data_IF_249605756584
#
_entry.id   IF_249605756584
#
_cell.length_a   1.000
_cell.length_b   1.000
_cell.length_c   1.000
_cell.angle_alpha   90.00
_cell.angle_beta   90.00
_cell.angle_gamma   90.00
#
_symmetry.space_group_name_H-M   'P 1'
#
loop_
_entity.id
_entity.type
_entity.pdbx_description
1 polymer ?
#
# COMPACT_ATOMS: atom_id res chain seq x y z
N UNK A 1 57.59 28.06 72.53
CA UNK A 1 57.45 28.05 71.65
C UNK A 1 55.93 27.38 71.30
N UNK A 2 54.87 28.54 70.56
CA UNK A 2 54.34 28.41 69.64
C UNK A 2 53.15 27.00 69.75
N UNK A 3 51.73 27.31 70.29
CA UNK A 3 50.87 27.77 69.01
C UNK A 3 50.53 26.97 67.55
N UNK A 4 49.53 26.01 67.90
CA UNK A 4 47.96 26.54 67.36
C UNK A 4 46.91 24.97 68.02
N UNK A 5 46.39 25.45 68.71
CA UNK A 5 45.39 24.80 69.33
C UNK A 5 44.20 25.32 70.12
N UNK A 6 43.04 26.26 69.34
CA UNK A 6 42.01 26.57 69.82
C UNK A 6 41.50 27.61 68.20
N UNK A 7 40.25 26.53 68.09
CA UNK A 7 39.15 27.77 68.19
C UNK A 7 38.00 27.32 67.20
N UNK A 8 37.18 27.02 67.59
CA UNK A 8 35.12 27.47 66.81
C UNK A 8 34.63 26.36 65.74
N UNK A 9 34.36 25.86 65.96
CA UNK A 9 32.69 25.49 66.30
C UNK A 9 31.79 27.01 65.52
N UNK A 10 30.97 26.61 64.33
CA UNK A 10 30.20 27.75 63.52
C UNK A 10 30.87 27.24 62.06
N UNK A 11 30.18 26.75 61.23
CA UNK A 11 28.60 26.96 60.46
C UNK A 11 28.39 25.80 60.53
N UNK A 12 27.23 24.93 61.55
CA UNK A 12 26.15 24.40 60.44
C UNK A 12 24.83 25.17 60.67
N UNK A 13 24.67 25.47 59.71
CA UNK A 13 23.38 26.42 59.15
C UNK A 13 23.45 27.24 57.69
N UNK A 14 22.93 26.40 56.96
CA UNK A 14 22.59 26.96 55.32
C UNK A 14 22.71 26.18 54.79
N UNK A 15 21.97 24.66 54.15
CA UNK A 15 21.71 24.47 52.89
C UNK A 15 20.46 23.34 53.04
N UNK A 16 19.39 23.75 53.90
CA UNK A 16 18.09 22.91 54.43
C UNK A 16 17.28 23.65 54.46
N UNK A 17 16.60 23.83 52.95
CA UNK A 17 15.47 25.15 52.79
C UNK A 17 15.78 25.51 51.16
N UNK A 18 15.07 24.26 50.46
CA UNK A 18 14.72 24.44 49.38
C UNK A 18 14.47 23.61 48.08
N UNK A 19 13.97 22.19 49.00
CA UNK A 19 13.07 21.42 48.37
C UNK A 19 12.15 21.30 48.52
N UNK A 20 10.71 22.43 48.31
CA UNK A 20 10.27 22.58 48.47
C UNK A 20 9.10 21.71 47.47
N UNK A 21 8.61 20.78 47.93
CA UNK A 21 7.25 20.34 46.65
C UNK A 21 6.37 20.63 46.12
N UNK A 22 7.17 20.65 45.14
CA UNK A 22 6.35 20.65 44.07
C UNK A 22 5.96 18.99 42.98
N UNK A 23 5.74 18.23 43.62
CA UNK A 23 4.48 17.29 42.87
C UNK A 23 3.12 18.09 42.47
N UNK A 24 3.59 18.66 41.40
CA UNK A 24 2.16 19.00 40.41
C UNK A 24 2.33 17.32 39.67
N UNK A 25 1.24 16.47 40.33
CA UNK A 25 0.83 15.24 39.60
C UNK A 25 0.65 15.72 38.16
N UNK A 26 1.83 15.71 37.06
CA UNK A 26 1.43 16.08 35.62
C UNK A 26 0.20 14.99 35.54
N UNK A 27 -1.45 15.76 35.59
CA UNK A 27 -2.64 14.77 34.91
C UNK A 27 -1.78 14.78 33.40
N UNK A 28 -1.50 13.06 32.89
CA UNK A 28 -1.17 12.82 31.36
C UNK A 28 -1.67 13.71 30.89
N UNK A 29 -0.98 14.07 30.18
CA UNK A 29 -1.42 15.26 28.94
C UNK A 29 -2.08 14.43 27.69
N UNK A 30 -3.41 13.91 27.60
CA UNK A 30 -4.41 13.34 26.63
C UNK A 30 -4.58 14.13 25.75
N UNK A 31 -4.20 14.18 24.98
CA UNK A 31 -4.81 14.79 23.40
C UNK A 31 -6.39 14.39 22.89
N UNK A 32 -7.62 14.86 23.22
CA UNK A 32 -9.05 14.64 22.19
C UNK A 32 -8.34 14.40 20.66
N UNK A 33 -8.67 13.54 20.16
CA UNK A 33 -8.33 13.61 18.34
C UNK A 33 -9.81 13.57 17.76
N UNK A 34 -10.81 12.56 18.14
CA UNK A 34 -12.47 12.14 17.90
C UNK A 34 -13.36 12.11 19.07
N UNK A 35 -14.48 12.64 18.52
CA UNK A 35 -15.41 11.93 19.73
C UNK A 35 -16.06 10.98 18.93
N UNK A 36 -16.59 9.66 19.84
CA UNK A 36 -17.36 8.64 19.33
C UNK A 36 -18.85 9.07 19.34
N UNK A 37 -19.80 8.79 18.30
CA UNK A 37 -21.09 8.90 17.71
C UNK A 37 -21.78 7.83 18.36
N UNK A 38 -22.30 8.12 19.77
CA UNK A 38 -23.46 6.99 20.08
C UNK A 38 -24.73 6.64 19.28
N UNK A 39 -24.61 5.70 18.76
CA UNK A 39 -25.56 5.05 17.77
C UNK A 39 -26.58 4.66 18.93
N UNK A 40 -28.14 5.20 19.11
CA UNK A 40 -29.08 4.42 20.09
C UNK A 40 -28.84 4.46 21.50
N UNK A 41 -29.94 4.89 22.47
CA UNK A 41 -30.55 4.18 23.90
C UNK A 41 -30.14 3.01 24.60
N UNK A 42 -29.26 2.34 24.06
CA UNK A 42 -29.21 1.08 24.28
C UNK A 42 -27.80 1.29 24.82
N UNK A 43 -27.44 0.31 26.62
CA UNK A 43 -26.37 0.61 27.27
C UNK A 43 -25.54 -0.66 26.73
N UNK A 44 -24.89 -0.86 25.53
CA UNK A 44 -24.19 -1.41 25.16
C UNK A 44 -22.36 -1.29 25.74
N UNK A 45 -22.25 -2.92 26.33
CA UNK A 45 -21.24 -2.50 27.14
C UNK A 45 -20.01 -2.73 26.13
N UNK A 46 -19.95 -3.35 24.94
CA UNK A 46 -18.88 -3.71 23.82
C UNK A 46 -19.11 -3.06 22.65
N UNK A 47 -18.57 -1.82 22.23
CA UNK A 47 -18.47 -0.47 21.35
C UNK A 47 -17.17 -0.98 20.48
N UNK A 48 -17.38 -1.15 18.89
CA UNK A 48 -16.32 -0.84 18.11
C UNK A 48 -16.23 0.20 17.33
N UNK A 49 -15.32 0.71 16.53
CA UNK A 49 -15.37 1.97 15.40
C UNK A 49 -13.74 1.94 14.82
N UNK A 50 -14.57 1.88 13.51
CA UNK A 50 -13.19 1.51 12.16
C UNK A 50 -12.40 3.06 12.17
N UNK A 51 -10.94 2.76 12.21
CA UNK A 51 -10.18 3.81 12.41
C UNK A 51 -9.91 4.68 11.00
N UNK A 52 -10.04 5.71 11.37
CA UNK A 52 -9.38 6.67 9.43
C UNK A 52 -8.12 6.76 9.55
N UNK A 53 -7.77 7.39 8.48
CA UNK A 53 -6.61 7.07 7.69
C UNK A 53 -5.62 8.34 8.33
N UNK A 54 -6.44 9.40 8.64
CA UNK A 54 -6.11 10.65 9.40
C UNK A 54 -5.44 10.00 11.36
N UNK A 55 -5.50 9.31 11.76
CA UNK A 55 -5.39 8.84 12.78
C UNK A 55 -4.15 8.45 13.10
N UNK A 56 -3.27 7.80 11.60
CA UNK A 56 -1.54 8.01 11.80
C UNK A 56 -0.65 9.25 11.83
N UNK A 57 -1.80 10.17 11.66
CA UNK A 57 -1.07 11.81 11.46
C UNK A 57 -0.46 12.43 13.13
N UNK A 58 -1.48 11.62 13.86
CA UNK A 58 -1.34 12.27 15.10
C UNK A 58 -0.51 11.14 16.49
N UNK A 59 -0.19 10.23 15.76
CA UNK A 59 0.67 9.05 16.39
C UNK A 59 1.98 9.32 16.32
N UNK A 60 2.89 9.07 17.58
CA UNK A 60 4.27 8.14 17.19
C UNK A 60 4.35 6.89 16.63
N UNK A 61 3.27 5.66 16.58
CA UNK A 61 3.41 4.78 16.56
C UNK A 61 2.93 3.84 15.04
N UNK A 62 3.32 3.36 14.16
CA UNK A 62 2.65 2.67 13.29
C UNK A 62 1.76 1.88 13.85
N UNK A 63 1.86 1.12 15.25
CA UNK A 63 1.05 0.36 15.78
C UNK A 63 0.09 0.86 16.27
N UNK A 64 -0.05 1.96 16.53
CA UNK A 64 -1.16 2.84 17.32
C UNK A 64 -1.26 3.16 18.62
N UNK A 65 -0.10 2.68 19.00
CA UNK A 65 0.63 2.06 20.54
C UNK A 65 0.28 3.69 21.58
N UNK A 66 0.04 4.71 21.48
CA UNK A 66 -0.40 5.85 22.33
C UNK A 66 -1.67 6.40 21.64
N UNK A 67 -2.78 5.74 21.07
CA UNK A 67 -4.12 5.61 20.73
C UNK A 67 -4.86 5.08 21.98
N UNK A 68 -5.85 6.12 22.71
CA UNK A 68 -6.35 5.59 24.26
C UNK A 68 -7.96 5.94 24.04
N UNK A 69 -8.86 5.55 24.45
CA UNK A 69 -10.17 5.80 24.89
C UNK A 69 -10.63 6.50 26.32
N UNK A 70 -11.08 7.39 26.09
CA UNK A 70 -11.22 8.03 27.46
C UNK A 70 -13.12 8.05 27.56
N UNK A 71 -13.63 7.91 28.58
CA UNK A 71 -14.77 8.24 29.35
C UNK A 71 -15.01 10.56 29.11
N UNK A 72 -16.68 10.37 29.94
CA UNK A 72 -16.15 11.92 29.84
C UNK A 72 -15.89 12.45 30.98
N UNK A 73 -15.30 11.77 32.14
CA UNK A 73 -14.39 12.43 33.18
C UNK A 73 -12.57 12.19 32.34
N UNK A 74 -12.50 11.78 31.09
CA UNK A 74 -11.12 11.51 30.98
C UNK A 74 -10.66 10.34 31.37
N UNK A 75 -10.66 9.38 32.40
CA UNK A 75 -10.48 8.04 32.42
C UNK A 75 -10.28 7.12 31.56
N UNK A 76 -9.17 6.80 31.23
CA UNK A 76 -8.87 5.92 30.09
C UNK A 76 -9.79 4.58 30.27
N UNK A 77 -10.45 3.61 29.25
CA UNK A 77 -10.84 2.83 29.17
C UNK A 77 -10.34 1.76 28.61
N UNK A 78 -10.63 0.17 29.21
CA UNK A 78 -10.09 -1.08 28.44
C UNK A 78 -10.18 -0.71 27.22
N UNK A 79 -9.19 -0.68 26.21
CA UNK A 79 -9.01 -0.73 24.51
C UNK A 79 -8.08 -1.63 23.83
N UNK A 80 -8.72 -2.35 22.59
CA UNK A 80 -7.68 -2.83 21.54
C UNK A 80 -7.65 -2.46 20.24
N UNK A 81 -6.19 -2.34 19.55
CA UNK A 81 -6.53 -2.21 18.12
C UNK A 81 -6.44 -3.67 17.29
N UNK A 82 -7.28 -3.63 16.29
CA UNK A 82 -7.29 -4.86 15.65
C UNK A 82 -7.12 -5.12 14.19
N UNK A 83 -6.41 -5.90 13.13
CA UNK A 83 -6.99 -5.93 12.35
C UNK A 83 -8.38 -5.72 11.48
N UNK A 84 -9.42 -5.57 11.03
CA UNK A 84 -10.41 -5.58 10.69
C UNK A 84 -10.33 -7.35 10.23
N UNK A 85 -11.30 -7.44 10.09
CA UNK A 85 -11.75 -9.22 9.44
C UNK A 85 -12.02 -9.19 8.33
N UNK A 86 -11.04 -9.84 7.55
CA UNK A 86 -10.77 -10.02 6.30
C UNK A 86 -12.20 -10.42 5.89
N UNK A 87 -12.98 -9.85 4.90
CA UNK A 87 -13.93 -10.45 4.71
C UNK A 87 -13.90 -11.28 3.02
N UNK A 88 -14.59 -12.59 3.45
CA UNK A 88 -14.39 -13.54 2.14
C UNK A 88 -14.60 -13.04 1.15
N UNK A 89 -14.11 -12.07 -0.20
CA UNK A 89 -14.17 -11.95 -1.51
C UNK A 89 -13.37 -12.94 -2.52
N UNK A 90 -14.26 -12.75 -3.61
CA UNK A 90 -13.34 -14.56 -4.37
C UNK A 90 -12.02 -14.35 -4.58
N UNK A 91 -11.50 -15.62 -4.53
CA UNK A 91 -9.86 -15.70 -5.07
C UNK A 91 -10.14 -16.96 -6.41
N UNK A 92 -9.60 -16.95 -7.49
CA UNK A 92 -9.75 -17.47 -8.67
C UNK A 92 -9.26 -18.97 -7.77
N UNK A 93 -9.58 -20.25 -7.72
CA UNK A 93 -9.68 -21.03 -8.45
C UNK A 93 -9.26 -20.97 -9.79
N UNK A 94 -8.05 -21.31 -10.67
CA UNK A 94 -7.96 -21.20 -11.94
C UNK A 94 -8.19 -22.42 -12.84
N UNK A 95 -9.32 -22.48 -13.35
CA UNK A 95 -10.00 -23.71 -14.07
C UNK A 95 -9.37 -23.62 -15.43
N UNK A 96 -9.09 -24.55 -16.58
CA UNK A 96 -8.25 -24.72 -17.44
C UNK A 96 -9.38 -25.00 -18.34
N UNK A 97 -9.58 -23.85 -19.43
CA UNK A 97 -10.28 -24.33 -20.56
C UNK A 97 -10.05 -25.02 -21.83
N UNK A 98 -11.14 -25.81 -22.23
CA UNK A 98 -10.66 -26.28 -23.52
C UNK A 98 -11.32 -24.91 -24.61
N UNK A 99 -10.42 -25.07 -25.41
CA UNK A 99 -10.61 -24.15 -26.84
C UNK A 99 -10.84 -24.37 -28.38
N UNK A 100 -11.56 -23.76 -28.93
CA UNK A 100 -11.19 -24.85 -30.45
C UNK A 100 -11.75 -23.65 -31.34
N UNK A 101 -10.53 -22.86 -32.30
CA UNK A 101 -10.59 -21.73 -33.43
C UNK A 101 -11.80 -22.71 -34.47
N UNK A 102 -12.82 -21.52 -34.54
CA UNK A 102 -13.48 -21.72 -35.81
C UNK A 102 -13.34 -20.51 -36.87
N UNK A 103 -13.02 -20.92 -38.01
CA UNK A 103 -13.04 -19.80 -39.04
C UNK A 103 -14.36 -18.91 -39.49
N UNK A 104 -14.55 -17.94 -39.72
CA UNK A 104 -15.13 -17.48 -39.90
C UNK A 104 -16.14 -17.17 -41.64
N UNK A 105 -17.02 -17.65 -41.56
CA UNK A 105 -17.67 -18.02 -42.90
C UNK A 105 -18.17 -19.79 -43.25
N UNK A 106 -17.57 -20.61 -42.55
CA UNK A 106 -18.69 -21.63 -41.94
C UNK A 106 -19.49 -22.04 -41.43
N UNK A 107 -20.54 -22.70 -42.69
CA UNK A 107 -21.60 -23.27 -41.37
C UNK A 107 -21.43 -24.26 -40.73
N UNK A 108 -22.16 -24.29 -39.56
CA UNK A 108 -22.17 -24.75 -38.69
C UNK A 108 -23.29 -26.52 -38.69
N UNK A 109 -24.23 -25.82 -39.74
CA UNK A 109 -24.63 -27.07 -40.04
C UNK A 109 -24.02 -28.41 -40.62
N UNK A 110 -22.92 -28.07 -41.23
CA UNK A 110 -22.42 -28.84 -42.20
C UNK A 110 -21.50 -30.00 -41.60
N UNK A 111 -21.30 -29.35 -40.11
CA UNK A 111 -20.15 -30.57 -39.17
C UNK A 111 -21.64 -31.42 -38.75
N UNK A 112 -22.65 -31.44 -38.40
CA UNK A 112 -23.42 -32.13 -37.74
C UNK A 112 -23.59 -33.39 -38.86
N UNK A 113 -24.09 -33.63 -39.79
CA UNK A 113 -24.45 -34.49 -40.75
C UNK A 113 -24.29 -35.18 -41.81
N UNK A 114 -23.16 -36.00 -41.55
CA UNK A 114 -22.83 -37.14 -42.16
C UNK A 114 -22.13 -38.24 -41.22
N UNK A 115 -23.20 -38.54 -40.68
CA UNK A 115 -23.31 -39.80 -39.58
C UNK A 115 -22.56 -41.08 -40.17
N UNK A 116 -21.37 -41.07 -39.17
CA UNK A 116 -20.61 -41.89 -38.74
C UNK A 116 -19.22 -41.24 -37.65
N UNK A 117 -19.47 -40.88 -36.68
CA UNK A 117 -18.41 -40.37 -35.88
C UNK A 117 -19.44 -40.51 -34.57
N UNK A 118 -19.10 -41.72 -33.37
CA UNK A 118 -18.70 -41.45 -32.29
C UNK A 118 -17.32 -40.63 -31.70
N UNK A 119 -17.95 -39.29 -31.28
CA UNK A 119 -16.63 -38.67 -30.61
C UNK A 119 -16.22 -39.34 -29.72
N UNK A 120 -14.86 -39.87 -30.43
CA UNK A 120 -14.20 -41.03 -29.60
C UNK A 120 -12.74 -39.85 -29.79
N UNK A 121 -12.24 -39.57 -29.31
CA UNK A 121 -10.62 -38.26 -28.67
C UNK A 121 -9.75 -39.25 -28.80
N UNK A 122 -8.88 -39.95 -29.66
CA UNK A 122 -7.79 -39.98 -28.96
C UNK A 122 -6.43 -39.81 -30.32
N UNK A 123 -5.61 -39.26 -29.56
CA UNK A 123 -4.27 -38.49 -30.64
C UNK A 123 -4.40 -37.98 -31.92
N UNK A 124 -5.04 -36.28 -31.54
CA UNK A 124 -4.05 -35.57 -32.31
C UNK A 124 -4.14 -35.47 -33.53
N UNK A 125 -4.82 -35.12 -34.54
CA UNK A 125 -4.96 -33.96 -35.17
C UNK A 125 -6.14 -34.73 -36.21
N UNK A 126 -6.82 -33.13 -36.57
CA UNK A 126 -8.08 -33.35 -38.00
C UNK A 126 -7.30 -33.04 -39.16
N UNK A 127 -6.86 -33.06 -40.20
CA UNK A 127 -6.95 -32.22 -41.32
C UNK A 127 -7.97 -32.75 -42.56
N UNK A 128 -8.86 -31.71 -43.25
CA UNK A 128 -9.88 -31.35 -43.74
C UNK A 128 -9.34 -30.81 -45.20
N UNK A 129 -9.36 -31.49 -46.53
CA UNK A 129 -9.29 -30.98 -47.73
C UNK A 129 -10.44 -30.33 -48.63
N UNK A 130 -10.91 -29.40 -48.83
CA UNK A 130 -12.36 -29.22 -49.62
C UNK A 130 -11.68 -28.47 -51.09
N UNK A 131 -12.23 -28.61 -51.93
CA UNK A 131 -12.94 -28.33 -53.30
C UNK A 131 -12.90 -26.91 -53.70
N UNK A 132 -12.37 -26.63 -54.25
CA UNK A 132 -12.07 -25.16 -54.65
C UNK A 132 -13.42 -23.94 -55.13
N UNK A 133 -14.01 -24.33 -55.55
CA UNK A 133 -15.52 -23.58 -56.29
C UNK A 133 -16.42 -22.69 -55.29
N UNK A 134 -16.27 -21.25 -55.25
CA UNK A 134 -17.17 -20.16 -54.65
C UNK A 134 -16.98 -20.19 -53.37
N UNK A 135 -16.09 -19.87 -52.68
CA UNK A 135 -16.08 -18.97 -51.83
C UNK A 135 -14.89 -17.96 -51.56
N UNK A 136 -14.96 -16.50 -51.80
CA UNK A 136 -14.17 -15.73 -51.75
C UNK A 136 -13.78 -15.34 -50.21
N UNK A 137 -13.49 -15.85 -50.08
CA UNK A 137 -12.02 -15.83 -48.43
C UNK A 137 -11.98 -15.07 -48.51
N UNK A 138 -12.64 -14.04 -47.43
CA UNK A 138 -12.54 -12.91 -46.43
C UNK A 138 -11.14 -13.50 -46.09
N UNK A 139 -9.97 -12.52 -45.41
CA UNK A 139 -8.46 -13.11 -44.59
C UNK A 139 -9.18 -13.36 -43.52
N UNK A 140 -8.28 -14.75 -43.01
CA UNK A 140 -8.75 -15.89 -42.26
C UNK A 140 -8.93 -15.50 -41.14
N UNK A 141 -10.06 -15.14 -40.49
CA UNK A 141 -10.35 -14.42 -39.28
C UNK A 141 -11.09 -15.63 -38.60
N UNK A 142 -10.12 -15.87 -37.53
CA UNK A 142 -10.62 -17.04 -36.39
C UNK A 142 -11.56 -16.53 -34.94
N UNK A 143 -12.61 -17.14 -34.64
CA UNK A 143 -13.38 -17.08 -33.68
C UNK A 143 -12.90 -18.00 -32.89
N UNK A 144 -12.81 -18.23 -31.35
CA UNK A 144 -12.33 -18.99 -30.70
C UNK A 144 -13.96 -19.40 -29.70
N UNK A 145 -14.06 -20.83 -29.92
CA UNK A 145 -15.48 -21.15 -29.24
C UNK A 145 -14.90 -22.08 -27.92
N UNK A 146 -15.51 -21.80 -26.99
CA UNK A 146 -15.22 -22.50 -25.27
C UNK A 146 -16.69 -23.12 -25.27
N UNK A 147 -16.29 -24.33 -24.69
CA UNK A 147 -17.53 -25.33 -24.05
C UNK A 147 -17.49 -25.19 -22.42
N UNK A 148 -18.36 -24.41 -22.25
CA UNK A 148 -18.51 -24.21 -20.62
C UNK A 148 -19.67 -25.32 -19.67
N UNK A 149 -20.29 -26.43 -20.58
CA UNK A 149 -21.25 -27.26 -20.31
C UNK A 149 -20.13 -28.07 -19.31
N UNK A 150 -19.39 -28.85 -18.74
CA UNK A 150 -18.90 -29.41 -18.26
C UNK A 150 -18.23 -28.40 -16.98
N UNK A 151 -19.01 -27.29 -16.92
CA UNK A 151 -18.19 -26.57 -15.87
C UNK A 151 -19.52 -25.78 -15.24
N UNK A 152 -20.00 -26.19 -13.55
CA UNK A 152 -21.09 -25.54 -13.30
C UNK A 152 -21.03 -24.29 -12.54
N UNK A 153 -19.83 -24.00 -12.39
CA UNK A 153 -19.43 -22.51 -11.92
C UNK A 153 -19.87 -21.57 -12.37
N UNK A 154 -20.34 -20.52 -11.93
CA UNK A 154 -20.51 -18.97 -12.48
C UNK A 154 -18.74 -18.46 -12.68
N UNK A 155 -17.94 -17.96 -13.65
CA UNK A 155 -17.19 -16.98 -13.81
C UNK A 155 -17.40 -15.47 -13.73
N UNK A 156 -16.17 -15.53 -12.99
CA UNK A 156 -16.08 -13.91 -13.09
C UNK A 156 -14.80 -12.98 -13.94
N UNK A 157 -14.28 -14.16 -14.54
CA UNK A 157 -13.44 -13.56 -15.84
C UNK A 157 -12.78 -15.19 -16.09
N UNK A 158 -11.90 -14.79 -17.47
CA UNK A 158 -11.08 -15.33 -18.14
C UNK A 158 -9.56 -14.75 -17.97
N UNK A 159 -8.47 -15.67 -18.08
CA UNK A 159 -7.01 -15.57 -18.57
C UNK A 159 -6.75 -15.41 -19.55
N UNK A 160 -6.34 -15.44 -20.66
CA UNK A 160 -5.85 -15.58 -22.04
C UNK A 160 -4.29 -15.65 -22.39
N UNK A 161 -3.44 -16.14 -22.01
CA UNK A 161 -2.15 -16.39 -23.04
C UNK A 161 -2.16 -16.66 -24.47
N UNK A 162 -1.13 -16.06 -24.94
CA UNK A 162 -1.04 -15.99 -26.48
C UNK A 162 0.51 -15.30 -26.54
N UNK A 163 0.77 -15.73 -27.97
CA UNK A 163 2.37 -16.02 -28.74
C UNK A 163 3.26 -14.84 -28.10
N UNK A 164 3.97 -14.73 -27.57
CA UNK A 164 4.79 -13.31 -27.43
C UNK A 164 5.42 -12.60 -28.27
N UNK A 165 5.04 -11.45 -28.40
CA UNK A 165 5.99 -10.88 -29.63
C UNK A 165 6.87 -10.03 -29.19
N UNK A 166 8.35 -9.91 -29.24
CA UNK A 166 8.82 -8.99 -28.80
C UNK A 166 8.42 -7.69 -29.31
N UNK A 167 7.50 -6.86 -29.28
CA UNK A 167 6.88 -5.57 -29.32
C UNK A 167 5.69 -5.49 -28.84
N UNK A 168 5.42 -4.31 -28.35
CA UNK A 168 4.19 -4.51 -27.08
C UNK A 168 3.41 -4.38 -28.12
N UNK A 169 2.09 -5.43 -27.46
CA UNK A 169 0.79 -5.00 -28.23
C UNK A 169 -0.08 -5.09 -27.12
N UNK A 170 -1.13 -4.98 -28.07
CA UNK A 170 -2.46 -4.33 -28.06
C UNK A 170 -3.46 -4.78 -28.15
N UNK A 171 -4.63 -5.95 -27.77
CA UNK A 171 -5.40 -7.11 -28.39
C UNK A 171 -6.33 -6.46 -27.88
N UNK A 172 -7.81 -5.63 -28.81
CA UNK A 172 -8.97 -5.63 -28.59
C UNK A 172 -9.23 -7.15 -28.68
N UNK A 173 -10.58 -7.50 -27.86
CA UNK A 173 -10.71 -8.81 -27.40
C UNK A 173 -12.36 -8.61 -26.99
N UNK A 174 -12.75 -9.26 -27.67
CA UNK A 174 -14.89 -9.05 -27.29
C UNK A 174 -15.02 -10.88 -27.32
N UNK A 175 -15.64 -10.86 -25.89
CA UNK A 175 -16.20 -11.74 -25.29
C UNK A 175 -17.85 -11.92 -25.48
N UNK A 176 -18.24 -13.31 -26.60
CA UNK A 176 -19.95 -13.41 -26.23
C UNK A 176 -20.22 -14.63 -25.82
N UNK A 177 -21.58 -14.61 -25.12
CA UNK A 177 -22.17 -15.81 -24.42
C UNK A 177 -23.04 -16.42 -25.33
N UNK A 178 -23.44 -17.82 -25.35
CA UNK A 178 -24.30 -18.51 -26.17
C UNK A 178 -24.89 -19.56 -24.98
N UNK A 179 -26.29 -19.73 -25.37
CA UNK A 179 -26.44 -21.16 -25.11
C UNK A 179 -27.07 -22.16 -26.13
N UNK A 180 -26.88 -22.09 -27.84
CA UNK A 180 -27.49 -22.08 -28.50
C UNK A 180 -26.61 -22.62 -29.42
N UNK A 181 -25.14 -21.76 -29.41
CA UNK A 181 -24.50 -21.54 -30.79
C UNK A 181 -24.93 -20.55 -31.96
N UNK A 182 -25.84 -20.23 -31.71
CA UNK A 182 -27.04 -19.10 -32.64
C UNK A 182 -26.95 -17.81 -32.02
N UNK A 183 -27.50 -17.84 -31.16
CA UNK A 183 -27.66 -16.43 -30.74
C UNK A 183 -26.41 -16.30 -29.35
N UNK A 184 -26.11 -15.22 -29.79
CA UNK A 184 -25.00 -14.40 -29.24
C UNK A 184 -25.36 -13.44 -28.43
N UNK A 185 -24.92 -12.90 -26.89
CA UNK A 185 -24.76 -12.08 -26.50
C UNK A 185 -23.67 -11.37 -25.84
N UNK A 186 -23.47 -9.99 -26.15
CA UNK A 186 -22.22 -9.50 -26.22
C UNK A 186 -21.72 -9.63 -24.34
N UNK A 187 -20.69 -10.18 -23.73
CA UNK A 187 -20.52 -10.39 -22.36
C UNK A 187 -19.34 -9.02 -21.93
N UNK A 188 -18.05 -9.02 -22.50
CA UNK A 188 -17.40 -8.28 -22.05
C UNK A 188 -16.70 -7.45 -23.66
N UNK A 189 -15.95 -6.60 -23.41
CA UNK A 189 -15.05 -5.79 -24.57
C UNK A 189 -14.01 -5.52 -23.62
N UNK A 190 -12.55 -5.52 -23.64
CA UNK A 190 -11.70 -4.61 -23.60
C UNK A 190 -9.70 -5.31 -24.75
N UNK A 191 -9.52 -4.56 -23.82
CA UNK A 191 -7.66 -4.81 -24.33
C UNK A 191 -6.97 -5.42 -23.42
N UNK A 192 -6.04 -6.49 -23.83
CA UNK A 192 -5.42 -7.32 -23.38
C UNK A 192 -3.95 -6.39 -23.83
N UNK A 193 -3.49 -6.52 -23.21
CA UNK A 193 -1.98 -5.57 -22.72
C UNK A 193 -0.70 -6.73 -22.60
N UNK A 194 0.28 -6.80 -23.44
CA UNK A 194 1.46 -7.07 -23.54
C UNK A 194 2.75 -6.00 -23.81
N UNK A 195 3.72 -5.40 -22.85
CA UNK A 195 4.67 -4.84 -22.64
C UNK A 195 6.19 -5.31 -22.43
N UNK A 196 6.88 -5.64 -23.50
CA UNK A 196 8.23 -5.70 -23.30
C UNK A 196 9.01 -4.36 -23.38
N UNK A 197 10.12 -4.46 -22.25
CA UNK A 197 11.30 -3.38 -21.93
C UNK A 197 12.56 -4.22 -21.57
N UNK A 198 13.63 -4.28 -22.50
CA UNK A 198 14.72 -4.54 -21.69
C UNK A 198 13.93 -6.41 -21.50
N UNK A 199 14.47 -7.23 -20.38
CA UNK A 199 14.25 -8.43 -19.76
C UNK A 199 12.99 -7.94 -18.43
N UNK A 200 12.50 -6.82 -19.06
CA UNK A 200 11.00 -6.63 -17.98
C UNK A 200 10.05 -7.03 -18.67
N UNK A 201 8.60 -7.77 -18.45
CA UNK A 201 7.72 -7.78 -19.27
C UNK A 201 6.41 -7.60 -18.26
N UNK A 202 5.31 -6.75 -18.63
CA UNK A 202 4.25 -6.69 -17.92
C UNK A 202 3.04 -7.74 -18.80
N UNK A 203 2.33 -8.50 -18.32
CA UNK A 203 1.21 -9.02 -19.09
C UNK A 203 -0.03 -8.60 -18.32
N UNK A 204 -1.53 -8.09 -19.18
CA UNK A 204 -2.37 -8.24 -18.49
C UNK A 204 -3.09 -9.14 -19.44
N UNK A 205 -3.61 -10.34 -19.24
CA UNK A 205 -4.21 -11.50 -19.54
C UNK A 205 -5.54 -11.50 -19.13
N UNK A 206 -5.87 -10.22 -18.38
CA UNK A 206 -7.54 -10.42 -17.75
C UNK A 206 -8.57 -10.13 -18.62
N UNK A 207 -9.58 -10.70 -18.62
CA UNK A 207 -10.99 -10.25 -19.04
C UNK A 207 -11.61 -10.52 -17.55
N UNK A 208 -12.87 -9.42 -17.53
CA UNK A 208 -13.71 -9.48 -16.57
C UNK A 208 -15.14 -9.91 -17.53
N UNK A 209 -16.16 -10.92 -16.52
CA UNK A 209 -17.05 -11.11 -16.96
C UNK A 209 -18.29 -11.06 -15.86
N UNK A 210 -19.22 -10.17 -16.53
CA UNK A 210 -20.39 -9.82 -15.66
C UNK A 210 -20.78 -10.81 -15.64
N UNK A 211 -21.07 -12.07 -15.02
CA UNK A 211 -22.26 -12.92 -15.08
C UNK A 211 -23.02 -13.27 -13.81
N UNK A 212 -24.15 -12.76 -13.98
CA UNK A 212 -24.77 -12.32 -12.34
C UNK A 212 -25.78 -13.85 -11.89
N UNK A 213 -26.07 -14.56 -12.40
CA UNK A 213 -26.94 -16.01 -12.23
C UNK A 213 -26.57 -17.18 -13.18
N UNK A 214 -26.83 -17.42 -14.33
CA UNK A 214 -27.16 -17.87 -15.18
C UNK A 214 -25.45 -18.36 -16.34
N UNK A 215 -24.90 -19.37 -16.31
CA UNK A 215 -24.22 -19.90 -16.89
C UNK A 215 -24.14 -20.03 -18.51
N UNK A 216 -23.85 -18.81 -19.78
CA UNK A 216 -23.53 -19.70 -20.89
C UNK A 216 -22.93 -21.26 -21.11
N UNK A 217 -23.75 -21.62 -22.29
CA UNK A 217 -22.94 -23.16 -22.62
C UNK A 217 -21.65 -22.73 -23.30
N UNK A 218 -21.72 -21.83 -24.17
CA UNK A 218 -21.10 -21.12 -25.19
C UNK A 218 -20.26 -20.62 -25.04
N UNK A 219 -19.06 -19.94 -24.40
CA UNK A 219 -18.26 -18.56 -24.76
C UNK A 219 -17.73 -18.43 -26.01
N UNK A 220 -17.69 -17.16 -26.70
CA UNK A 220 -17.22 -17.02 -27.89
C UNK A 220 -15.85 -15.50 -27.83
N UNK A 221 -14.60 -15.64 -28.16
CA UNK A 221 -13.95 -15.24 -28.35
C UNK A 221 -13.24 -14.49 -29.33
N UNK A 222 -13.08 -13.12 -29.51
CA UNK A 222 -12.63 -12.54 -30.65
C UNK A 222 -11.98 -11.90 -30.88
N UNK A 223 -11.01 -11.51 -31.90
CA UNK A 223 -9.79 -10.29 -32.04
C UNK A 223 -9.97 -9.34 -33.10
N UNK A 224 -11.32 -8.33 -33.11
CA UNK A 224 -11.34 -8.14 -34.67
C UNK A 224 -10.52 -6.90 -35.29
N UNK A 225 -9.56 -6.63 -34.53
CA UNK A 225 -8.96 -5.68 -34.96
C UNK A 225 -7.50 -6.15 -35.63
N UNK A 226 -7.03 -7.56 -34.61
CA UNK A 226 -6.25 -8.70 -34.99
C UNK A 226 -6.67 -9.76 -35.40
N UNK A 227 -6.93 -10.38 -36.23
CA UNK A 227 -7.92 -11.73 -36.85
C UNK A 227 -6.63 -13.27 -36.46
N UNK A 228 -5.48 -12.61 -36.44
CA UNK A 228 -4.70 -13.81 -36.89
C UNK A 228 -4.22 -14.16 -35.17
N UNK A 229 -4.64 -13.69 -34.27
CA UNK A 229 -3.89 -13.87 -33.11
C UNK A 229 -4.43 -15.42 -32.10
N UNK A 230 -3.69 -16.21 -32.05
CA UNK A 230 -3.96 -17.45 -31.59
C UNK A 230 -4.30 -17.52 -29.84
N UNK A 231 -4.92 -17.68 -28.81
CA UNK A 231 -4.62 -18.00 -27.94
C UNK A 231 -4.07 -19.10 -27.63
N UNK A 232 -2.81 -19.26 -26.31
CA UNK A 232 -2.37 -20.23 -26.43
C UNK A 232 -3.30 -21.27 -25.42
N UNK A 233 -3.42 -20.56 -23.65
CA UNK A 233 -4.23 -20.90 -23.27
C UNK A 233 -5.20 -20.14 -22.77
N UNK A 234 -6.64 -20.83 -22.40
CA UNK A 234 -7.68 -19.61 -21.78
C UNK A 234 -7.66 -20.67 -20.24
N UNK A 235 -7.95 -20.00 -19.32
CA UNK A 235 -8.38 -19.98 -17.67
C UNK A 235 -9.32 -19.20 -17.34
N UNK A 236 -10.11 -19.70 -16.52
CA UNK A 236 -11.40 -19.61 -16.02
C UNK A 236 -11.13 -19.47 -14.75
N UNK A 237 -11.60 -18.00 -14.28
CA UNK A 237 -11.49 -17.52 -12.77
C UNK A 237 -13.29 -17.66 -12.38
N UNK A 238 -13.68 -18.90 -11.64
CA UNK A 238 -14.83 -19.19 -10.85
C UNK A 238 -15.01 -18.08 -10.04
N UNK A 239 -16.12 -17.61 -9.79
CA UNK A 239 -16.80 -17.07 -8.43
C UNK A 239 -16.62 -17.92 -7.27
N UNK A 240 -15.39 -17.61 -6.57
CA UNK A 240 -15.07 -18.39 -5.19
C UNK A 240 -14.20 -17.78 -4.51
N UNK A 241 -15.36 -17.12 -3.23
CA UNK A 241 -14.80 -16.40 -2.03
C UNK A 241 -13.21 -17.01 -1.62
N UNK A 242 -11.89 -15.73 -1.84
CA UNK A 242 -10.81 -15.49 -1.17
C UNK A 242 -11.39 -14.65 0.21
N UNK A 243 -10.48 -14.66 1.02
CA UNK A 243 -10.77 -13.49 2.48
C UNK A 243 -9.87 -12.70 1.70
N UNK A 244 -10.28 -11.35 1.59
CA UNK A 244 -9.58 -9.81 1.50
C UNK A 244 -9.59 -9.36 2.31
N UNK A 245 -8.74 -8.11 3.54
CA UNK A 245 -8.60 -7.48 4.27
C UNK A 245 -8.98 -6.17 4.01
N UNK A 246 -10.14 -5.75 4.37
CA UNK A 246 -10.28 -4.11 4.02
C UNK A 246 -9.56 -3.12 4.13
N UNK A 247 -8.93 -2.22 2.96
CA UNK A 247 -7.74 -1.76 3.17
C UNK A 247 -8.45 -0.06 3.01
N UNK A 248 -7.39 0.44 4.28
CA UNK A 248 -7.86 2.49 4.11
C UNK A 248 -6.61 2.56 2.71
N UNK A 249 -7.30 3.48 2.19
CA UNK A 249 -6.03 4.46 1.48
C UNK A 249 -6.25 5.81 1.20
N UNK A 250 -5.40 6.29 0.99
CA UNK A 250 -4.88 7.57 0.91
C UNK A 250 -4.00 8.60 -0.15
N UNK A 251 -4.19 9.37 -0.73
CA UNK A 251 -3.22 9.94 -2.04
C UNK A 251 -2.30 11.04 -1.23
N UNK A 252 -1.51 10.95 -1.86
CA UNK A 252 -0.12 11.71 -1.34
C UNK A 252 0.29 12.47 -2.98
N UNK A 253 0.13 14.05 -2.81
CA UNK A 253 0.84 14.13 -3.72
C UNK A 253 2.54 14.54 -3.63
N UNK A 254 2.75 14.77 -5.16
CA UNK A 254 4.47 14.80 -5.27
C UNK A 254 4.54 16.19 -5.68
N UNK A 255 6.11 16.51 -5.39
CA UNK A 255 6.63 18.03 -5.82
C UNK A 255 7.24 17.45 -7.51
N UNK A 256 7.67 18.13 -8.12
CA UNK A 256 8.85 17.60 -9.10
C UNK A 256 10.11 18.01 -8.47
N UNK A 257 11.03 16.42 -8.06
CA UNK A 257 11.92 16.56 -7.96
C UNK A 257 13.54 17.70 -8.31
N UNK A 258 13.89 18.22 -7.44
CA UNK A 258 14.88 19.06 -8.03
C UNK A 258 16.52 18.49 -8.46
N UNK A 259 16.66 17.54 -8.41
CA UNK A 259 17.56 16.55 -9.19
C UNK A 259 16.84 15.55 -9.66
N UNK A 260 16.95 15.67 -11.19
CA UNK A 260 16.30 14.75 -12.14
C UNK A 260 16.99 14.17 -12.79
N UNK A 261 18.57 13.39 -12.12
CA UNK A 261 19.28 12.35 -12.62
C UNK A 261 19.06 10.77 -11.97
N UNK A 262 19.36 9.99 -12.55
CA UNK A 262 18.85 8.61 -12.21
C UNK A 262 19.58 8.53 -10.49
N UNK A 263 18.68 7.93 -9.35
CA UNK A 263 19.48 7.58 -8.20
C UNK A 263 20.45 6.20 -8.94
N UNK A 264 20.18 5.70 -9.87
CA UNK A 264 20.96 4.56 -9.86
C UNK A 264 22.39 5.16 -11.23
N UNK A 265 23.37 5.11 -10.53
CA UNK A 265 24.44 5.36 -11.27
C UNK A 265 24.89 5.10 -12.63
N UNK A 266 25.08 6.17 -13.19
CA UNK A 266 25.46 6.11 -14.69
C UNK A 266 24.03 5.54 -15.78
N UNK A 267 22.45 5.72 -15.23
CA UNK A 267 21.32 5.98 -15.61
C UNK A 267 20.98 7.02 -16.33
N UNK A 268 21.70 8.03 -16.59
CA UNK A 268 21.28 9.15 -17.18
C UNK A 268 20.35 9.93 -16.33
N UNK A 269 19.61 11.12 -17.23
CA UNK A 269 18.64 12.10 -16.88
C UNK A 269 17.03 11.40 -16.39
N UNK A 270 16.29 11.26 -15.84
CA UNK A 270 15.04 10.76 -15.28
C UNK A 270 13.64 12.20 -14.92
N UNK A 271 12.31 11.41 -15.28
CA UNK A 271 11.75 12.39 -14.73
C UNK A 271 11.14 11.87 -13.15
N UNK A 272 11.72 12.62 -12.38
CA UNK A 272 11.48 12.36 -10.90
C UNK A 272 10.72 13.61 -10.10
N UNK A 273 9.89 12.70 -9.21
CA UNK A 273 9.09 13.34 -8.07
C UNK A 273 9.01 13.00 -6.56
N UNK A 274 9.32 13.60 -5.90
CA UNK A 274 9.24 13.65 -4.28
C UNK A 274 8.32 14.06 -3.74
N UNK A 275 7.95 12.87 -2.55
CA UNK A 275 6.67 12.82 -1.90
C UNK A 275 7.23 12.94 -0.42
N UNK A 276 6.15 13.28 0.27
CA UNK A 276 6.80 13.72 1.77
C UNK A 276 5.51 13.13 1.92
N UNK A 277 5.27 12.04 3.03
CA UNK A 277 3.98 11.71 4.04
C UNK A 277 4.21 12.59 5.64
N UNK A 278 3.41 12.85 5.90
CA UNK A 278 3.15 13.33 7.43
C UNK A 278 2.31 12.27 9.05
N UNK A 279 2.30 10.92 8.15
CA UNK A 279 1.51 9.74 9.11
C UNK A 279 3.02 8.82 9.08
N UNK A 280 2.22 8.54 10.12
CA UNK A 280 3.16 6.88 10.73
C UNK A 280 2.82 5.79 10.23
N UNK A 281 1.89 5.53 9.18
CA UNK A 281 1.28 4.40 8.95
C UNK A 281 2.04 3.48 7.97
N UNK A 282 1.85 2.36 8.34
CA UNK A 282 3.08 1.32 7.50
C UNK A 282 2.78 0.94 6.03
N UNK A 283 3.04 0.96 5.21
CA UNK A 283 2.62 0.68 3.79
C UNK A 283 3.24 -0.67 2.99
N UNK A 284 2.31 -1.49 2.82
CA UNK A 284 2.29 -2.49 2.17
C UNK A 284 2.00 -2.68 0.72
N UNK A 285 0.91 -1.96 0.40
CA UNK A 285 0.73 -1.50 -1.00
C UNK A 285 0.50 0.06 -1.01
N UNK A 286 1.05 -0.01 -2.84
CA UNK A 286 0.75 1.47 -3.32
C UNK A 286 0.24 0.86 -4.65
N UNK A 287 -0.28 2.53 -5.45
CA UNK A 287 -0.83 2.63 -6.56
C UNK A 287 -0.66 3.84 -7.44
N UNK A 288 0.20 3.67 -8.46
CA UNK A 288 -0.05 5.34 -9.33
C UNK A 288 -0.62 5.70 -9.84
N UNK A 289 -1.20 6.54 -10.09
CA UNK A 289 -1.85 7.49 -10.55
C UNK A 289 -2.17 8.57 -11.40
N UNK A 290 -1.70 8.38 -13.06
CA UNK A 290 -0.99 9.73 -13.71
C UNK A 290 -2.36 10.25 -14.16
N UNK A 291 -3.42 10.37 -13.52
CA UNK A 291 -4.55 11.02 -14.34
C UNK A 291 -5.02 10.62 -16.07
N UNK A 292 -5.21 11.06 -16.50
CA UNK A 292 -5.70 10.96 -18.00
C UNK A 292 -4.28 11.19 -19.05
N UNK A 293 -3.53 10.89 -18.51
CA UNK A 293 -1.97 10.38 -19.26
C UNK A 293 -1.80 9.27 -19.64
N UNK A 294 -1.40 8.80 -20.98
CA UNK A 294 -0.84 7.53 -21.52
C UNK A 294 0.54 7.12 -21.26
N UNK A 295 0.29 6.26 -20.08
CA UNK A 295 1.93 6.16 -19.89
C UNK A 295 2.26 4.10 -20.03
N UNK A 296 3.54 3.20 -19.97
CA UNK A 296 3.48 2.33 -20.36
C UNK A 296 4.93 2.34 -20.24
N UNK A 297 5.60 2.53 -19.30
CA UNK A 297 7.52 2.34 -19.22
C UNK A 297 7.84 1.71 -17.96
N UNK A 298 9.01 1.50 -17.80
CA UNK A 298 9.45 1.31 -16.03
C UNK A 298 9.35 2.38 -15.22
N UNK A 299 8.74 2.54 -14.66
CA UNK A 299 9.28 3.13 -12.78
C UNK A 299 9.87 2.61 -11.68
N UNK A 300 10.34 3.30 -11.26
CA UNK A 300 11.29 3.63 -10.42
C UNK A 300 11.12 4.02 -8.80
N UNK A 301 10.48 2.85 -7.78
CA UNK A 301 10.28 3.66 -6.41
C UNK A 301 11.15 3.68 -5.46
N UNK A 302 11.85 4.35 -4.81
CA UNK A 302 12.56 4.95 -3.84
C UNK A 302 11.63 4.80 -2.25
N UNK A 303 12.29 5.33 -1.08
CA UNK A 303 11.76 5.57 0.10
C UNK A 303 13.21 5.67 0.98
N UNK A 304 13.17 6.48 1.64
CA UNK A 304 14.05 6.52 3.17
C UNK A 304 13.48 7.24 4.42
N UNK A 305 14.08 7.02 5.23
CA UNK A 305 13.71 6.73 6.98
C UNK A 305 13.66 8.24 7.29
N UNK A 306 14.82 9.15 6.41
CA UNK A 306 15.10 10.51 7.00
C UNK A 306 15.83 11.19 5.81
N UNK A 307 15.63 12.82 5.94
CA UNK A 307 16.21 13.77 4.99
C UNK A 307 17.06 13.64 4.02
N UNK A 308 17.77 12.81 4.99
CA UNK A 308 19.89 12.86 4.78
C UNK A 308 19.74 11.53 4.80
N UNK A 309 19.03 10.36 4.74
CA UNK A 309 19.70 9.09 4.85
C UNK A 309 19.52 8.82 3.28
N UNK A 310 20.19 7.57 2.88
CA UNK A 310 20.35 6.68 1.20
C UNK A 310 18.90 6.65 0.81
N UNK A 311 19.00 6.83 -0.23
CA UNK A 311 17.29 6.05 -0.83
C UNK A 311 17.51 4.68 -0.96
N UNK A 312 16.45 3.85 -0.57
CA UNK A 312 15.65 2.28 -0.52
C UNK A 312 15.58 2.19 -1.96
N UNK A 313 15.36 1.26 -2.96
CA UNK A 313 14.60 0.82 -4.24
C UNK A 313 13.57 0.05 -3.55
N UNK A 314 12.34 0.54 -3.53
CA UNK A 314 11.29 -0.47 -3.42
C UNK A 314 10.24 -1.10 -4.16
N UNK A 315 10.43 -0.72 -5.28
CA UNK A 315 10.11 -1.28 -6.64
C UNK A 315 10.99 -0.80 -7.99
N UNK A 316 10.67 -1.75 -8.74
CA UNK A 316 11.25 -1.39 -10.40
C UNK A 316 10.33 -2.29 -11.23
N UNK A 317 10.02 -1.86 -12.10
CA UNK A 317 9.06 -3.13 -13.09
C UNK A 317 7.98 -1.54 -13.99
N UNK A 318 7.47 -2.74 -15.19
CA UNK A 318 6.72 -2.01 -16.01
C UNK A 318 5.28 -1.51 -14.77
N UNK A 319 4.92 -0.01 -15.75
CA UNK A 319 3.48 0.40 -15.22
C UNK A 319 3.04 0.99 -16.40
N UNK A 320 1.72 0.87 -15.95
CA UNK A 320 0.92 1.22 -17.47
C UNK A 320 -0.19 2.09 -17.09
N UNK A 321 -0.97 2.98 -17.58
CA UNK A 321 -1.96 3.57 -17.55
C UNK A 321 -2.52 4.08 -18.69
N UNK A 322 -3.38 3.08 -19.59
CA UNK A 322 -4.08 3.43 -20.80
C UNK A 322 -5.38 3.33 -21.32
N UNK A 323 -6.08 4.33 -22.32
CA UNK A 323 -7.61 4.72 -22.06
C UNK A 323 -7.93 2.98 -22.95
N UNK A 324 -8.62 1.92 -22.70
CA UNK A 324 -9.49 0.83 -23.38
C UNK A 324 -10.40 1.52 -23.35
N UNK A 325 -11.22 1.87 -24.94
CA UNK A 325 -12.37 2.21 -25.46
C UNK A 325 -12.24 3.76 -24.88
N UNK A 326 -13.53 3.80 -23.39
CA UNK A 326 -13.80 4.83 -22.87
C UNK A 326 -13.44 4.90 -21.71
N UNK A 327 -12.71 3.68 -20.99
CA UNK A 327 -12.27 3.32 -19.43
C UNK A 327 -10.40 3.82 -19.46
N UNK A 328 -10.18 4.39 -18.13
CA UNK A 328 -9.01 4.17 -18.22
C UNK A 328 -8.74 3.11 -16.99
N UNK A 329 -7.56 2.21 -17.73
CA UNK A 329 -7.21 1.27 -16.66
C UNK A 329 -5.68 1.42 -16.43
N UNK A 330 -4.80 0.43 -15.41
CA UNK A 330 -3.92 0.81 -14.99
C UNK A 330 -3.24 -0.71 -14.35
N UNK A 331 -2.02 -0.32 -14.09
CA UNK A 331 -1.67 -1.65 -13.39
C UNK A 331 -2.28 -1.99 -11.56
N UNK A 332 -2.45 -3.11 -11.61
CA UNK A 332 -2.63 -3.50 -10.07
C UNK A 332 -1.37 -2.91 -9.04
N UNK A 333 -2.07 -2.57 -8.10
CA UNK A 333 -1.58 -1.87 -6.69
C UNK A 333 -0.06 -2.67 -6.48
N UNK A 334 1.09 -1.42 -6.55
CA UNK A 334 2.66 -2.64 -5.98
C UNK A 334 2.87 -2.86 -4.64
N UNK A 335 3.08 -4.06 -4.54
CA UNK A 335 3.46 -4.52 -3.15
C UNK A 335 4.65 -4.32 -2.43
N UNK A 336 4.82 -4.13 -1.46
CA UNK A 336 6.48 -4.02 -0.86
C UNK A 336 6.25 -4.40 0.60
N UNK A 337 7.60 -4.26 0.81
CA UNK A 337 7.76 -4.85 2.06
C UNK A 337 7.63 -3.48 3.13
N UNK A 338 7.00 -4.41 4.57
CA UNK A 338 6.03 -2.86 5.35
C UNK A 338 6.92 -2.35 5.83
N UNK A 339 6.82 -0.58 5.34
CA UNK A 339 7.48 0.18 6.31
C UNK A 339 6.58 1.93 6.29
N UNK A 340 7.24 2.44 7.34
CA UNK A 340 6.58 3.89 7.79
C UNK A 340 7.81 5.11 7.13
N UNK A 341 8.52 4.57 6.02
CA UNK A 341 9.29 5.82 5.50
C UNK A 341 8.30 7.02 5.00
N UNK A 342 9.01 8.49 6.05
CA UNK A 342 8.56 9.57 5.16
C UNK A 342 8.40 9.86 4.39
N UNK A 343 9.66 9.70 3.45
CA UNK A 343 10.15 10.66 1.72
C UNK A 343 10.03 9.30 1.06
N UNK A 344 9.51 9.77 -0.32
CA UNK A 344 9.30 8.91 -1.42
C UNK A 344 9.83 9.78 -2.76
N UNK A 345 10.13 8.96 -3.50
CA UNK A 345 10.73 9.23 -4.91
C UNK A 345 10.12 8.31 -5.95
N UNK A 346 9.57 8.72 -6.76
CA UNK A 346 8.96 8.25 -8.16
C UNK A 346 9.96 8.62 -9.34
N UNK A 347 10.73 7.74 -9.81
CA UNK A 347 11.33 7.80 -11.13
C UNK A 347 10.74 7.04 -12.34
N UNK A 348 10.33 8.22 -13.20
CA UNK A 348 10.04 7.34 -14.68
C UNK A 348 10.94 8.01 -15.94
N UNK A 349 10.84 7.76 -17.00
CA UNK A 349 11.31 8.04 -18.21
C UNK A 349 11.62 9.11 -18.35
N UNK A 350 12.71 9.91 -18.95
CA UNK A 350 12.64 11.33 -19.19
C UNK A 350 12.21 12.08 -20.28
N UNK A 351 11.81 13.41 -19.70
CA UNK A 351 10.52 13.84 -20.67
C UNK A 351 9.51 14.20 -20.25
N UNK A 352 8.93 13.57 -19.01
CA UNK A 352 7.43 13.43 -18.55
C UNK A 352 7.25 14.60 -17.67
N UNK A 353 8.15 14.97 -16.73
CA UNK A 353 8.31 16.44 -16.10
C UNK A 353 6.88 17.63 -16.63
N UNK A 354 6.70 17.80 -17.48
CA UNK A 354 6.01 18.58 -17.77
C UNK A 354 4.18 18.07 -18.41
N UNK A 355 4.37 16.73 -18.08
CA UNK A 355 2.91 16.14 -18.77
C UNK A 355 2.67 14.93 -17.64
N UNK A 356 3.19 14.65 -16.78
CA UNK A 356 2.58 13.77 -15.91
C UNK A 356 2.32 14.51 -14.38
N UNK A 357 1.44 14.90 -14.15
CA UNK A 357 1.26 15.11 -12.30
C UNK A 357 1.05 13.75 -11.47
N UNK A 358 1.99 13.16 -10.91
CA UNK A 358 1.94 11.39 -10.65
C UNK A 358 1.24 11.53 -9.09
N UNK A 359 0.54 11.19 -8.92
CA UNK A 359 -0.32 10.80 -7.23
C UNK A 359 0.25 9.30 -7.06
N UNK A 360 0.71 9.44 -5.76
CA UNK A 360 0.69 7.97 -4.84
C UNK A 360 -0.38 7.46 -4.16
N UNK A 361 -1.24 6.57 -4.23
CA UNK A 361 -1.97 6.29 -3.25
C UNK A 361 -1.64 5.14 -2.44
N UNK A 362 -1.56 5.55 -1.49
CA UNK A 362 -0.90 4.93 -0.13
C UNK A 362 -1.96 3.61 0.19
N UNK A 363 -1.84 2.06 0.54
CA UNK A 363 -2.82 1.29 1.15
C UNK A 363 -2.27 0.58 2.39
N UNK A 364 -3.09 0.39 2.99
CA UNK A 364 -2.76 0.09 4.52
C UNK A 364 -3.97 -0.61 5.12
N UNK A 365 -3.70 -1.99 5.63
CA UNK A 365 -4.77 -3.31 6.54
C UNK A 365 -5.91 -2.39 7.35
N UNK A 366 -7.01 -2.01 6.92
CA UNK A 366 -8.46 -0.98 7.84
C UNK A 366 -7.59 -1.86 9.26
N UNK A 367 -7.69 -1.30 10.20
CA UNK A 367 -8.13 -1.07 11.86
C UNK A 367 -9.41 -0.88 12.69
N UNK A 368 -9.62 -1.64 13.35
CA UNK A 368 -10.93 -1.37 13.76
C UNK A 368 -10.78 -1.52 15.58
N UNK A 369 -10.80 -0.62 16.28
CA UNK A 369 -10.63 -0.04 17.61
C UNK A 369 -11.87 -0.82 18.51
N UNK A 370 -11.51 -1.71 19.32
CA UNK A 370 -12.90 -2.18 20.17
C UNK A 370 -12.39 -1.76 21.54
N UNK A 371 -13.35 -1.42 22.46
CA UNK A 371 -13.10 -0.77 23.75
C UNK A 371 -14.42 -1.45 24.46
N UNK A 372 -14.42 -1.53 25.81
CA UNK A 372 -15.63 -1.66 27.12
C UNK A 372 -16.20 -0.67 27.49
N UNK A 373 -16.99 -0.31 27.13
CA UNK A 373 -17.65 0.91 27.96
C UNK A 373 -18.39 0.43 29.15
N UNK A 374 -17.87 1.57 29.99
CA UNK A 374 -18.55 2.11 31.29
C UNK A 374 -19.98 2.52 31.89
N UNK A 375 -20.66 2.41 30.76
CA UNK A 375 -21.76 3.50 30.37
C UNK A 375 -21.82 5.34 30.96
N UNK A 376 -20.27 6.10 31.33
CA UNK A 376 -20.07 6.82 31.09
C UNK A 376 -19.91 7.87 29.96
N UNK A 377 -20.81 7.86 29.08
CA UNK A 377 -20.45 8.51 27.68
C UNK A 377 -20.39 9.97 28.02
N UNK A 378 -20.43 10.61 27.19
CA UNK A 378 -19.64 10.30 25.38
C UNK A 378 -18.13 9.92 25.84
N UNK A 379 -17.77 9.36 25.08
CA UNK A 379 -16.58 8.75 24.91
C UNK A 379 -15.85 9.30 23.66
N UNK A 380 -14.53 9.31 24.00
CA UNK A 380 -13.70 10.31 23.37
C UNK A 380 -12.32 9.06 22.64
N UNK A 381 -11.50 9.41 21.74
CA UNK A 381 -10.28 8.47 21.46
C UNK A 381 -9.29 9.98 21.23
N UNK A 382 -8.31 9.49 21.86
CA UNK A 382 -7.30 10.58 22.37
C UNK A 382 -5.63 9.92 22.16
N UNK A 383 -4.80 10.76 22.31
CA UNK A 383 -3.46 10.48 22.12
C UNK A 383 -2.88 10.68 23.06
N UNK A 384 -2.09 9.75 24.37
CA UNK A 384 -1.30 9.95 25.51
C UNK A 384 0.25 9.88 24.93
N UNK A 385 0.85 10.61 26.36
CA UNK A 385 2.23 10.91 25.69
C UNK A 385 2.98 9.83 26.59
N UNK A 386 2.55 9.19 27.51
CA UNK A 386 3.07 7.60 28.48
C UNK A 386 2.22 6.71 27.37
N UNK A 387 2.72 5.82 26.72
CA UNK A 387 2.29 4.68 25.94
C UNK A 387 1.94 3.22 27.43
N UNK A 388 0.37 3.80 27.50
CA UNK A 388 0.13 2.34 28.80
C UNK A 388 0.64 1.08 28.06
N UNK A 389 1.09 0.38 28.77
CA UNK A 389 1.95 -1.12 28.38
C UNK A 389 0.50 -2.03 27.60
N UNK A 390 0.36 -1.77 26.60
CA UNK A 390 -0.66 -2.47 26.06
C UNK A 390 -0.72 -3.69 25.95
N UNK A 391 0.57 -4.44 26.66
CA UNK A 391 -0.34 -6.10 26.29
C UNK A 391 -0.61 -6.27 27.95
N UNK A 392 -0.30 -5.24 29.08
CA UNK A 392 -1.29 -5.41 30.34
C UNK A 392 -2.97 -5.03 29.42
N UNK A 393 -3.15 -3.98 28.80
CA UNK A 393 -4.55 -3.86 28.48
C UNK A 393 -4.93 -5.08 27.23
N UNK A 394 -4.19 -5.71 26.76
CA UNK A 394 -4.70 -6.91 25.83
C UNK A 394 -5.12 -7.83 26.75
N UNK A 395 -3.87 -8.12 27.65
CA UNK A 395 -4.26 -9.50 28.71
C UNK A 395 -5.44 -9.18 29.34
N UNK A 396 -5.47 -7.51 29.70
CA UNK A 396 -6.64 -7.60 30.52
C UNK A 396 -8.10 -7.49 30.18
N UNK A 397 -8.10 -7.02 29.00
CA UNK A 397 -9.16 -7.20 28.09
C UNK A 397 -9.56 -8.73 27.47
N UNK A 398 -8.54 -9.60 27.44
CA UNK A 398 -8.49 -11.01 26.84
C UNK A 398 -9.01 -11.77 28.02
N UNK A 399 -8.88 -11.49 29.12
CA UNK A 399 -9.37 -12.24 30.87
C UNK A 399 -10.95 -11.32 30.85
N UNK A 400 -11.25 -10.27 30.69
CA UNK A 400 -12.50 -9.45 30.50
C UNK A 400 -13.34 -10.07 29.49
N UNK A 401 -13.35 -10.45 28.61
CA UNK A 401 -13.95 -10.84 27.57
C UNK A 401 -14.13 -12.72 27.79
N UNK A 402 -12.85 -13.24 28.43
CA UNK A 402 -12.96 -14.85 28.48
C UNK A 402 -13.16 -15.62 27.40
N UNK A 403 -14.04 -16.46 27.35
CA UNK A 403 -14.23 -17.80 25.90
C UNK A 403 -15.58 -16.99 25.19
N UNK A 404 -15.96 -15.63 25.63
CA UNK A 404 -17.54 -14.87 24.86
C UNK A 404 -17.62 -14.59 24.04
N UNK A 405 -18.67 -15.30 22.92
CA UNK A 405 -18.69 -14.30 21.95
C UNK A 405 -19.61 -13.28 21.85
N UNK A 406 -19.04 -12.23 21.80
CA UNK A 406 -19.36 -10.92 22.42
C UNK A 406 -20.21 -10.70 20.80
N UNK A 407 -21.58 -9.65 20.73
CA UNK A 407 -21.75 -9.01 19.61
C UNK A 407 -21.06 -7.55 19.75
N UNK A 408 -20.12 -7.28 19.24
CA UNK A 408 -19.89 -5.20 18.61
C UNK A 408 -20.71 -5.26 18.49
N UNK A 409 -21.50 -3.69 19.00
CA UNK A 409 -21.85 -2.54 18.32
C UNK A 409 -20.87 -1.36 17.79
N UNK A 410 -21.33 -1.53 16.55
CA UNK A 410 -21.01 -0.47 15.63
C UNK A 410 -21.07 0.91 15.80
N UNK A 411 -19.87 1.95 15.78
CA UNK A 411 -20.19 3.64 15.86
C UNK A 411 -19.02 3.89 15.07
N UNK A 412 -19.77 4.92 14.91
CA UNK A 412 -19.26 6.26 13.83
C UNK A 412 -17.70 7.25 14.97
N UNK A 413 -16.85 7.44 14.08
CA UNK A 413 -16.22 8.60 14.58
C UNK A 413 -16.29 10.08 13.88
N UNK A 414 -16.76 11.33 14.69
CA UNK A 414 -16.60 12.11 14.62
C UNK A 414 -14.99 12.89 14.69
N UNK A 415 -14.47 13.36 14.12
CA UNK A 415 -12.90 13.86 14.04
C UNK A 415 -13.18 15.72 14.91
N UNK A 416 -12.72 15.56 16.01
CA UNK A 416 -12.74 17.02 16.74
C UNK A 416 -12.20 18.43 15.69
N UNK A 417 -12.91 19.35 15.70
CA UNK A 417 -12.00 20.46 14.95
C UNK A 417 -11.23 21.14 16.65
N UNK A 418 -9.94 21.53 15.23
CA UNK A 418 -8.86 22.18 16.20
C UNK A 418 -7.93 21.48 16.98
N UNK A 419 -7.49 20.35 16.46
CA UNK A 419 -6.96 18.92 17.09
C UNK A 419 -5.37 19.43 17.07
N UNK A 420 -4.72 20.30 18.70
CA UNK A 420 -4.15 20.73 18.97
C UNK A 420 -2.86 19.24 19.51
N UNK A 421 -1.78 19.22 18.18
CA UNK A 421 -1.11 18.00 19.01
C UNK A 421 0.23 18.92 19.98
N UNK A 422 -0.07 18.34 20.88
CA UNK A 422 1.43 18.93 21.84
C UNK A 422 2.17 18.67 21.33
N UNK A 423 3.34 19.57 21.20
CA UNK A 423 4.89 19.93 20.89
C UNK A 423 5.17 18.21 21.19
N UNK A 424 5.90 17.64 20.06
CA UNK A 424 6.54 16.49 20.03
C UNK A 424 7.40 17.13 21.32
N UNK A 425 8.02 16.28 22.26
CA UNK A 425 9.07 16.85 23.06
C UNK A 425 10.45 16.75 21.90
N UNK A 426 10.50 17.85 21.58
CA UNK A 426 11.56 17.72 20.61
C UNK A 426 13.02 17.25 21.79
N UNK A 427 12.92 15.92 21.26
CA UNK A 427 14.14 15.32 21.52
C UNK A 427 15.27 15.55 22.18
N UNK A 428 15.57 15.93 23.58
CA UNK A 428 15.97 16.91 24.49
C UNK A 428 17.27 17.20 23.69
N UNK A 429 17.49 17.79 23.11
CA UNK A 429 18.51 18.16 22.30
C UNK A 429 20.01 17.74 23.11
N UNK A 430 20.48 16.77 22.98
CA UNK A 430 21.42 15.77 23.68
C UNK A 430 22.80 16.81 24.51
N UNK A 431 21.82 16.87 25.87
CA UNK A 431 22.54 17.97 26.44
C UNK A 431 24.43 17.36 26.60
N UNK A 432 24.58 16.31 26.62
CA UNK A 432 25.75 15.82 26.95
C UNK A 432 26.50 15.70 25.30
N UNK A 433 25.73 15.92 24.02
CA UNK A 433 27.09 16.43 23.02
C UNK A 433 27.26 17.92 23.68
N UNK A 434 26.71 18.92 23.91
CA UNK A 434 26.83 20.42 24.43
C UNK A 434 27.71 20.44 25.25
N UNK A 435 27.45 19.73 26.44
CA UNK A 435 28.69 19.44 27.25
C UNK A 435 30.26 18.70 26.32
N UNK A 436 30.24 17.78 25.05
CA UNK A 436 31.06 17.18 24.79
C UNK A 436 31.84 18.32 24.19
N UNK A 437 31.15 18.99 23.57
CA UNK A 437 31.71 19.85 22.47
C UNK A 437 32.42 21.28 23.42
N UNK A 438 31.74 21.61 24.54
CA UNK A 438 32.05 22.47 25.29
C UNK A 438 33.11 22.37 26.12
N UNK A 439 33.26 20.97 26.47
CA UNK A 439 34.83 20.79 27.04
C UNK A 439 35.99 20.54 25.91
N UNK A 440 35.55 19.99 24.77
CA UNK A 440 36.57 19.75 23.63
C UNK A 440 37.06 21.35 23.40
N UNK A 441 35.99 22.40 23.55
CA UNK A 441 36.70 23.91 23.07
C UNK A 441 37.67 23.84 24.17
N UNK A 442 37.43 23.99 25.59
CA UNK A 442 38.29 24.22 26.90
C UNK A 442 39.41 23.99 26.90
N UNK A 443 39.46 22.37 26.54
CA UNK A 443 40.65 21.94 26.03
C UNK A 443 41.65 21.86 25.22
N UNK A 444 41.18 22.34 23.35
CA UNK A 444 41.89 23.03 23.02
C UNK A 444 42.28 24.84 23.28
N UNK A 445 41.70 25.62 23.86
CA UNK A 445 41.86 26.66 24.36
C UNK A 445 43.22 26.51 25.43
N UNK A 446 43.37 25.73 26.05
CA UNK A 446 43.91 25.42 27.31
C UNK A 446 45.25 24.74 26.55
N UNK A 447 45.71 23.93 25.37
CA UNK A 447 46.59 23.27 24.61
C UNK A 447 47.26 25.19 23.71
N UNK A 448 46.53 26.17 23.06
CA UNK A 448 46.74 26.83 22.83
C UNK A 448 47.53 27.50 23.61
N UNK A 449 47.13 27.97 24.99
CA UNK A 449 47.51 28.78 25.63
C UNK A 449 49.08 28.59 25.87
N UNK A 450 49.12 26.90 26.39
CA UNK A 450 50.43 26.18 26.59
C UNK A 450 51.38 26.57 25.38
N UNK A 451 50.88 26.10 24.31
CA UNK A 451 51.45 26.52 22.93
C UNK A 451 52.60 28.00 23.33
N UNK A 452 51.34 29.11 23.07
CA UNK A 452 51.76 30.63 23.42
C UNK A 452 52.71 30.95 24.19
N UNK A 453 52.25 30.42 25.58
CA UNK A 453 53.41 30.47 26.45
C UNK A 453 54.71 29.79 26.45
N UNK A 454 54.61 28.73 25.33
CA UNK A 454 56.13 28.09 25.22
C UNK A 454 57.25 29.18 24.39
N UNK A 455 56.00 29.23 23.25
CA UNK A 455 57.02 30.47 22.24
C UNK A 455 57.09 31.33 22.40
N UNK A 456 56.44 32.32 23.74
CA UNK A 456 57.06 33.25 24.14
C UNK A 456 58.45 32.69 25.45
N UNK A 457 58.61 31.69 25.53
CA UNK A 457 59.74 31.53 26.78
C UNK A 457 60.94 30.60 25.94
N UNK A 458 60.54 30.81 24.12
CA UNK A 458 61.69 30.69 23.48
C UNK A 458 62.56 31.59 23.87
N UNK A 459 63.82 31.51 24.19
CA UNK A 459 64.58 32.72 24.62
C UNK A 459 65.62 33.25 22.77
N UNK A 460 65.54 33.84 22.45
CA UNK A 460 66.69 34.25 20.96
C UNK A 460 68.00 34.04 21.72
N UNK A 461 67.93 32.65 21.23
CA UNK A 461 69.35 32.24 20.97
C UNK A 461 69.80 32.37 19.64
N UNK A 462 70.25 33.31 19.24
CA UNK A 462 71.23 33.56 18.40
C UNK A 462 71.11 35.03 17.33
N UNK A 463 71.57 36.04 18.10
CA UNK A 463 71.91 37.07 17.24
C UNK A 463 73.35 37.72 18.21
N UNK A 464 74.25 37.99 18.68
CA UNK A 464 75.44 37.52 18.05
C UNK A 464 76.62 37.75 18.74
N UNK A 465 77.76 37.29 18.28
CA UNK A 465 79.18 37.51 18.73
C UNK A 465 79.72 37.43 20.15
#
# INVERSE_FOLDING_TARGET
>A
MNKIAMLAVRWSALWLGLLGSYTLLAQDEVTALYDIESVSDSADVYLEASLPAEIYRYTDSAQLKDIVVLDREGAVLPSRIRMAESKTQSKPEIIALNFFPVLVGTPLTGAILQGKTQLQIDKGSIAISLDPSNVKLAKDEYVYLIDMREHERVLKGLELSWAVDPSSQYLVVEVSGSHDMNRWRSLSSTTLVQLQQGEQSLVRNKIDLPLTSQPYEFLRIAFPDQPDVQPLTIHAEPVQDVTQTPLLSWQVTGTLAQQQDSLITDDGPVSAWEYQRDDQAAIQQLSLDFGKTTFGDTVRLYSRPAAQSDWRQRYLGVWFNAKVGDVWQHSKAIEIDANADPYWRLELSNGLQDTVTPKITLHHPQQILQFIANNNGPYRIGKTAEVPQQNASNSVFSQLLGESDVEWAALGLKPLENIRLPKAQQTQQNWMDLVFWLSLAIAVIVLLFFAIKLLRQLPQENAEK
#
